data_IF_250774328249
#
_entry.id   IF_250774328249
#
_cell.length_a   1.000
_cell.length_b   1.000
_cell.length_c   1.000
_cell.angle_alpha   90.00
_cell.angle_beta   90.00
_cell.angle_gamma   90.00
#
_symmetry.space_group_name_H-M   'P 1'
#
loop_
_entity.id
_entity.type
_entity.pdbx_description
1 polymer ?
#
# COMPACT_ATOMS: atom_id res chain seq x y z
N UNK A 1 -18.07 -14.60 6.62
CA UNK A 1 -17.07 -13.74 6.92
C UNK A 1 -15.89 -13.27 5.64
N UNK A 2 -15.16 -12.48 5.32
CA UNK A 2 -14.65 -11.99 4.41
C UNK A 2 -13.37 -11.52 4.94
N UNK A 3 -12.22 -12.00 4.54
CA UNK A 3 -10.88 -11.93 4.48
C UNK A 3 -10.11 -10.82 3.39
N UNK A 4 -9.78 -9.22 3.99
CA UNK A 4 -8.81 -9.37 3.09
C UNK A 4 -7.66 -8.80 3.76
N UNK A 5 -5.94 -9.38 2.33
CA UNK A 5 -4.88 -9.13 3.42
C UNK A 5 -4.06 -8.24 2.45
N UNK A 6 -3.63 -7.61 2.81
CA UNK A 6 -2.39 -6.53 2.02
C UNK A 6 -0.93 -7.15 2.67
N UNK A 7 -0.68 -7.58 1.72
CA UNK A 7 0.57 -8.07 1.90
C UNK A 7 2.06 -7.41 1.04
N UNK A 8 2.10 -6.11 1.49
CA UNK A 8 3.13 -5.38 1.19
C UNK A 8 4.80 -5.50 1.73
N UNK A 9 4.84 -6.74 1.19
CA UNK A 9 6.44 -7.36 1.47
C UNK A 9 7.70 -6.90 0.77
N UNK A 10 7.53 -5.47 0.10
CA UNK A 10 9.09 -5.51 -1.07
C UNK A 10 8.89 -3.80 -0.30
N UNK A 11 10.30 -2.96 0.30
CA UNK A 11 10.39 -2.22 1.16
C UNK A 11 11.75 -1.56 0.30
N UNK A 12 11.70 -0.19 0.34
CA UNK A 12 12.74 0.51 0.00
C UNK A 12 12.75 2.07 0.55
N UNK A 13 14.01 2.82 0.80
CA UNK A 13 13.74 4.37 1.26
C UNK A 13 14.25 4.77 -0.44
N UNK A 14 13.80 6.01 -0.37
CA UNK A 14 13.59 6.53 -2.04
C UNK A 14 14.93 7.53 -2.18
N UNK A 15 16.24 7.00 -0.90
CA UNK A 15 17.21 7.74 -1.40
C UNK A 15 17.90 7.63 -2.19
N UNK A 16 17.81 6.44 -3.63
CA UNK A 16 18.47 6.41 -4.67
C UNK A 16 17.71 7.01 -6.08
N UNK A 17 16.46 7.61 -5.70
CA UNK A 17 15.44 8.50 -6.48
C UNK A 17 16.56 10.01 -6.68
N UNK A 18 17.01 10.46 -5.95
CA UNK A 18 17.76 11.65 -5.97
C UNK A 18 19.35 11.23 -6.69
N UNK A 19 19.87 11.92 -7.76
CA UNK A 19 21.27 11.79 -7.96
C UNK A 19 22.10 12.57 -6.87
N UNK A 20 23.26 11.69 -7.00
CA UNK A 20 24.16 12.61 -5.67
C UNK A 20 25.73 12.75 -6.41
N UNK A 21 26.18 13.79 -6.44
CA UNK A 21 27.70 14.24 -7.11
C UNK A 21 28.53 12.63 -7.03
N UNK A 22 29.11 12.62 -8.26
CA UNK A 22 30.21 11.23 -8.65
C UNK A 22 31.64 12.16 -8.58
N UNK A 23 32.27 10.93 -8.06
CA UNK A 23 33.43 11.16 -7.59
C UNK A 23 34.51 11.16 -9.21
N UNK A 24 34.98 12.31 -9.67
CA UNK A 24 35.40 13.24 -10.78
C UNK A 24 34.38 14.10 -11.37
N UNK A 25 33.45 14.41 -11.16
CA UNK A 25 32.21 15.61 -11.71
C UNK A 25 31.20 14.50 -12.02
N UNK A 26 30.32 15.47 -12.20
CA UNK A 26 29.21 15.13 -12.58
C UNK A 26 28.09 14.62 -11.93
N UNK A 27 27.01 13.49 -11.66
CA UNK A 27 25.91 13.32 -10.98
C UNK A 27 26.17 11.77 -11.10
N UNK A 28 25.72 11.19 -9.95
CA UNK A 28 25.20 9.27 -10.27
C UNK A 28 23.80 9.30 -11.10
N UNK A 29 23.45 8.05 -11.38
CA UNK A 29 22.20 8.25 -12.15
C UNK A 29 21.34 8.18 -11.01
N UNK A 30 19.91 8.66 -11.10
CA UNK A 30 18.66 8.34 -10.46
C UNK A 30 18.26 7.02 -11.01
N UNK A 31 17.59 5.89 -9.77
CA UNK A 31 17.01 4.83 -9.94
C UNK A 31 16.15 4.63 -8.82
N UNK A 32 15.22 3.89 -9.26
CA UNK A 32 13.67 3.20 -8.76
C UNK A 32 14.55 2.05 -7.49
N UNK A 33 13.85 2.18 -7.19
CA UNK A 33 13.61 0.47 -6.20
C UNK A 33 13.50 -0.52 -6.90
N UNK A 34 14.24 -1.95 -6.66
CA UNK A 34 13.73 -2.96 -7.72
C UNK A 34 12.82 -3.27 -7.24
N UNK A 35 11.92 -4.21 -8.03
CA UNK A 35 11.04 -5.11 -7.69
C UNK A 35 9.33 -4.62 -8.09
N UNK A 36 9.50 -2.89 -8.28
CA UNK A 36 8.42 -2.07 -8.87
C UNK A 36 7.68 -2.52 -9.63
N UNK A 37 8.42 -3.04 -10.82
CA UNK A 37 7.94 -3.83 -11.87
C UNK A 37 6.56 -4.70 -12.25
N UNK A 38 5.54 -3.96 -11.42
CA UNK A 38 4.17 -5.14 -11.19
C UNK A 38 3.45 -4.56 -10.62
N UNK A 39 1.69 -4.38 -10.49
CA UNK A 39 0.52 -4.19 -10.45
C UNK A 39 0.11 -4.24 -8.59
N UNK A 40 0.04 -3.75 -7.87
CA UNK A 40 0.02 -3.66 -6.72
C UNK A 40 -0.75 -2.82 -6.09
N UNK A 41 -0.32 -2.61 -4.00
CA UNK A 41 -0.66 -1.72 -3.64
C UNK A 41 0.75 -1.15 -2.91
N UNK A 42 1.07 0.35 -2.42
CA UNK A 42 2.17 1.08 -2.08
C UNK A 42 1.58 2.09 -1.16
N UNK A 43 2.55 2.06 0.15
CA UNK A 43 2.65 2.91 1.37
C UNK A 43 3.58 3.55 1.00
N UNK A 44 3.74 5.21 0.73
CA UNK A 44 5.06 5.56 1.22
C UNK A 44 4.70 6.79 2.26
N UNK A 45 6.00 6.39 2.89
CA UNK A 45 5.75 7.58 4.32
C UNK A 45 6.86 8.44 4.39
N UNK A 46 6.58 9.76 4.72
CA UNK A 46 7.56 10.59 4.77
C UNK A 46 8.20 10.77 6.32
N UNK A 47 8.91 10.65 7.19
CA UNK A 47 9.48 10.10 8.27
C UNK A 47 9.39 12.30 9.22
N UNK A 48 10.33 12.79 8.01
CA UNK A 48 10.30 13.81 8.44
C UNK A 48 8.70 15.29 8.87
N UNK A 49 7.63 14.95 7.99
CA UNK A 49 6.48 15.30 8.46
C UNK A 49 5.36 14.66 8.59
N UNK A 50 5.50 13.27 9.27
CA UNK A 50 4.68 12.06 9.09
C UNK A 50 3.35 12.28 7.85
N UNK A 51 3.51 12.42 6.92
CA UNK A 51 2.76 12.80 6.05
C UNK A 51 2.77 10.91 5.31
N UNK A 52 1.69 10.44 4.72
CA UNK A 52 1.22 9.38 4.27
C UNK A 52 0.61 9.05 2.91
N UNK A 53 1.12 8.42 2.32
CA UNK A 53 0.53 8.27 0.99
C UNK A 53 0.11 6.81 0.57
N UNK A 54 -1.65 6.49 -0.03
CA UNK A 54 -1.78 5.40 0.21
C UNK A 54 -1.90 5.25 -1.70
N UNK A 55 -1.29 4.33 -2.09
CA UNK A 55 -2.19 3.84 -3.29
C UNK A 55 -1.78 2.77 -4.37
N UNK A 56 -2.48 2.88 -5.37
CA UNK A 56 -2.76 1.21 -6.01
C UNK A 56 -2.45 1.59 -7.67
N UNK A 57 -1.93 0.94 -8.40
CA UNK A 57 -1.27 0.63 -9.48
C UNK A 57 -1.35 -0.58 -10.65
N UNK A 58 -1.67 -0.37 -11.54
CA UNK A 58 -1.48 -1.75 -12.59
C UNK A 58 0.27 -1.60 -13.02
N UNK A 59 0.86 -0.53 -12.96
CA UNK A 59 2.38 -0.86 -12.96
C UNK A 59 3.04 0.17 -11.71
N UNK A 60 3.54 -0.17 -10.78
CA UNK A 60 4.02 0.44 -9.73
C UNK A 60 5.13 1.23 -10.18
N UNK A 61 5.98 0.42 -10.77
CA UNK A 61 7.33 1.42 -11.51
C UNK A 61 6.58 2.37 -12.38
N UNK A 62 6.11 2.40 -13.76
CA UNK A 62 5.74 3.67 -14.02
C UNK A 62 5.25 4.30 -13.42
N UNK A 63 4.07 4.19 -12.26
CA UNK A 63 3.93 5.59 -11.57
C UNK A 63 4.89 6.38 -10.61
N UNK A 64 5.72 5.28 -10.58
CA UNK A 64 7.21 5.63 -9.29
C UNK A 64 8.46 6.64 -11.18
N UNK A 65 8.27 6.19 -12.24
CA UNK A 65 9.29 6.72 -13.12
C UNK A 65 8.56 8.34 -13.10
N UNK A 66 7.16 8.73 -13.16
CA UNK A 66 6.70 10.15 -12.91
C UNK A 66 7.67 10.72 -11.95
N UNK A 67 7.34 10.42 -10.67
CA UNK A 67 8.26 10.89 -9.30
C UNK A 67 9.32 10.91 -9.56
N UNK A 68 10.02 9.79 -10.37
CA UNK A 68 11.63 10.18 -10.34
C UNK A 68 12.15 11.38 -11.01
N UNK A 69 11.26 11.56 -12.19
CA UNK A 69 11.49 12.49 -13.13
C UNK A 69 11.24 13.97 -12.44
N UNK A 70 10.63 13.88 -11.58
CA UNK A 70 10.22 15.63 -9.94
C UNK A 70 11.25 15.34 -9.58
N UNK A 71 11.37 14.76 -8.48
CA UNK A 71 12.83 14.37 -8.22
C UNK A 71 13.96 14.75 -8.47
N UNK A 72 14.18 14.13 -9.87
CA UNK A 72 15.43 14.66 -10.75
C UNK A 72 15.66 16.12 -11.22
N UNK A 73 14.29 16.59 -11.84
CA UNK A 73 14.56 17.95 -12.23
C UNK A 73 14.19 18.85 -11.06
N UNK A 74 13.66 18.67 -10.51
CA UNK A 74 13.30 19.69 -8.48
C UNK A 74 14.70 19.70 -7.92
N UNK A 75 15.79 19.04 -8.02
CA UNK A 75 16.83 18.57 -7.34
C UNK A 75 16.79 18.07 -6.18
N UNK A 76 15.91 17.36 -5.73
CA UNK A 76 15.66 16.96 -4.26
C UNK A 76 17.07 16.14 -3.93
N UNK A 77 17.52 16.84 -2.60
CA UNK A 77 18.30 16.10 -1.77
C UNK A 77 18.61 14.70 -0.95
N UNK A 78 19.27 13.62 -1.47
CA UNK A 78 19.40 12.11 -1.29
C UNK A 78 19.16 12.05 0.65
N UNK A 79 19.73 12.88 1.49
CA UNK A 79 19.32 12.87 2.36
C UNK A 79 17.82 12.76 2.54
N UNK A 80 17.11 14.07 2.46
CA UNK A 80 15.59 13.83 1.92
C UNK A 80 14.87 13.00 1.91
N UNK A 81 15.18 12.46 0.45
CA UNK A 81 14.94 11.55 -0.01
C UNK A 81 14.77 10.19 0.98
N UNK A 82 15.97 10.00 1.91
CA UNK A 82 15.99 8.51 2.36
C UNK A 82 15.11 8.79 3.78
N UNK A 83 14.72 9.71 3.91
CA UNK A 83 13.54 9.66 5.13
C UNK A 83 11.93 9.35 4.22
N UNK A 84 12.11 9.41 3.35
CA UNK A 84 10.72 9.03 2.48
C UNK A 84 10.95 7.18 2.49
N UNK A 85 10.08 6.52 3.11
CA UNK A 85 9.83 5.13 2.72
C UNK A 85 8.90 4.74 1.82
N UNK A 86 9.09 3.55 0.98
CA UNK A 86 7.91 3.32 0.38
C UNK A 86 8.15 0.82 0.83
N UNK A 87 6.76 0.58 0.61
CA UNK A 87 6.39 -0.79 0.84
C UNK A 87 5.33 -0.55 -0.21
N UNK A 88 5.51 -2.25 -0.63
CA UNK A 88 4.63 -2.60 -1.91
C UNK A 88 4.37 -4.26 -1.97
N UNK A 89 3.18 -4.16 -2.52
CA UNK A 89 2.60 -5.76 -2.97
C UNK A 89 1.58 -5.81 -3.60
N UNK A 90 1.04 -6.85 -3.15
CA UNK A 90 0.04 -7.36 -3.61
C UNK A 90 -1.37 -7.14 -2.72
N UNK A 91 -2.90 -7.56 -2.57
CA UNK A 91 -3.83 -7.77 -2.13
C UNK A 91 -4.52 -8.91 -2.20
N UNK A 92 -4.92 -9.52 -1.20
CA UNK A 92 -5.59 -10.83 -1.70
C UNK A 92 -6.96 -11.00 -0.95
N UNK A 93 -7.26 -11.71 -1.22
CA UNK A 93 -9.02 -11.98 -0.27
C UNK A 93 -9.61 -13.22 -0.49
N UNK A 94 -10.17 -13.60 0.11
CA UNK A 94 -10.87 -14.84 0.83
C UNK A 94 -12.40 -14.55 1.19
N UNK A 95 -13.30 -15.61 0.45
CA UNK A 95 -13.83 -15.68 1.24
C UNK A 95 -14.47 -16.63 2.25
N UNK A 96 -14.63 -16.89 3.38
CA UNK A 96 -14.46 -17.91 4.25
C UNK A 96 -15.81 -18.39 4.51
N UNK A 97 -16.93 -19.20 3.74
CA UNK A 97 -17.53 -20.47 4.26
C UNK A 97 -16.52 -20.71 4.99
N UNK A 98 -16.83 -21.12 6.28
CA UNK A 98 -16.26 -22.25 6.97
C UNK A 98 -14.39 -21.63 7.97
N UNK A 99 -14.94 -21.64 8.96
CA UNK A 99 -14.23 -22.17 10.33
C UNK A 99 -12.62 -22.62 9.57
N UNK A 100 -12.02 -22.54 8.73
CA UNK A 100 -10.64 -22.09 8.64
C UNK A 100 -10.07 -21.36 9.79
N UNK A 101 -9.07 -21.63 10.52
CA UNK A 101 -8.42 -20.89 11.54
C UNK A 101 -7.60 -20.46 10.53
N UNK A 102 -7.41 -18.93 10.13
CA UNK A 102 -6.63 -18.85 9.54
C UNK A 102 -5.11 -18.27 10.30
N UNK A 103 -4.28 -19.11 10.21
CA UNK A 103 -2.85 -18.94 10.67
C UNK A 103 -2.51 -17.67 10.43
N UNK A 104 -1.45 -16.46 11.15
CA UNK A 104 -0.97 -15.61 10.67
C UNK A 104 0.63 -16.66 9.95
N UNK A 105 0.50 -15.68 9.12
CA UNK A 105 1.59 -15.78 8.14
C UNK A 105 2.95 -15.94 8.66
N UNK A 106 3.25 -17.32 8.94
CA UNK A 106 4.78 -17.12 9.15
C UNK A 106 5.35 -18.17 7.65
N UNK A 107 5.02 -18.13 6.84
CA UNK A 107 5.88 -18.73 5.64
C UNK A 107 4.64 -18.36 4.39
N UNK A 108 5.38 -18.83 3.14
CA UNK A 108 4.56 -17.83 1.37
C UNK A 108 3.69 -18.36 1.11
N UNK A 109 3.04 -19.79 1.64
CA UNK A 109 2.45 -20.27 0.60
C UNK A 109 0.60 -20.16 0.84
N UNK A 110 0.44 -18.61 0.71
CA UNK A 110 -1.26 -18.53 0.40
C UNK A 110 -1.45 -18.51 -0.97
N UNK A 111 -2.12 -19.81 -0.87
CA UNK A 111 -3.04 -20.05 -2.13
C UNK A 111 -3.97 -19.26 -2.52
N UNK A 112 -3.73 -18.56 -3.90
CA UNK A 112 -4.59 -16.74 -4.22
C UNK A 112 -6.01 -17.45 -4.59
N UNK A 113 -7.50 -17.13 -3.68
CA UNK A 113 -8.02 -17.77 -3.93
C UNK A 113 -8.40 -16.64 -5.18
N UNK A 114 -8.14 -17.16 -6.67
CA UNK A 114 -8.83 -16.49 -8.08
C UNK A 114 -10.04 -15.92 -8.09
N UNK A 115 -10.48 -15.23 -7.04
CA UNK A 115 -11.32 -14.16 -7.36
C UNK A 115 -10.55 -12.75 -7.59
N UNK A 116 -9.56 -12.87 -8.57
CA UNK A 116 -8.33 -11.77 -8.14
C UNK A 116 -9.07 -10.75 -9.08
N UNK A 117 -8.98 -9.83 -8.99
CA UNK A 117 -8.94 -8.25 -9.40
C UNK A 117 -8.19 -8.69 -10.53
N UNK A 118 -8.38 -8.66 -11.95
CA UNK A 118 -7.36 -8.97 -13.10
C UNK A 118 -7.12 -7.37 -13.07
N UNK A 119 -6.51 -6.50 -13.07
CA UNK A 119 -6.57 -5.15 -13.18
C UNK A 119 -5.99 -5.30 -14.78
N UNK A 120 -6.44 -4.72 -15.73
CA UNK A 120 -6.17 -4.25 -16.84
C UNK A 120 -4.99 -3.58 -17.01
N UNK A 121 -3.72 -3.70 -16.86
CA UNK A 121 -2.39 -2.72 -17.29
C UNK A 121 -3.27 -1.52 -18.19
N UNK A 122 -3.15 -0.39 -16.96
CA UNK A 122 -3.37 1.09 -17.25
C UNK A 122 -5.19 1.48 -16.62
N UNK A 123 -5.86 0.63 -16.04
CA UNK A 123 -6.63 1.19 -15.50
C UNK A 123 -6.85 0.97 -14.31
N UNK A 124 -6.29 2.81 -13.46
CA UNK A 124 -5.72 2.95 -12.36
C UNK A 124 -7.52 3.22 -11.60
N UNK A 125 -8.82 2.99 -12.45
CA UNK A 125 -9.79 2.94 -11.96
C UNK A 125 -10.54 1.88 -11.48
N UNK A 126 -10.68 1.36 -10.26
CA UNK A 126 -11.33 0.60 -9.41
C UNK A 126 -10.72 -0.75 -9.76
N UNK A 127 -8.97 -0.52 -8.48
CA UNK A 127 -9.13 -2.04 -7.87
C UNK A 127 -10.77 -2.18 -6.77
N UNK A 128 -11.48 -3.27 -7.25
CA UNK A 128 -12.69 -3.26 -6.73
C UNK A 128 -13.01 -4.63 -6.69
N UNK A 129 -13.07 -5.00 -5.58
CA UNK A 129 -13.89 -6.52 -5.29
C UNK A 129 -15.06 -6.86 -5.32
N UNK A 130 -15.65 -7.71 -5.86
CA UNK A 130 -17.27 -7.87 -5.61
C UNK A 130 -17.61 -8.87 -4.23
N UNK A 131 -17.65 -8.58 -3.16
CA UNK A 131 -18.09 -9.61 -2.55
C UNK A 131 -19.89 -9.96 -1.78
N UNK A 132 -20.35 -10.75 -1.92
CA UNK A 132 -22.05 -10.39 -1.76
C UNK A 132 -22.61 -9.90 -2.53
N UNK A 133 -22.19 -9.80 -4.01
CA UNK A 133 -22.65 -9.17 -5.24
C UNK A 133 -22.39 -7.18 -5.11
N UNK A 134 -21.82 -6.95 -4.20
CA UNK A 134 -21.44 -5.60 -3.77
C UNK A 134 -19.85 -5.32 -4.06
N UNK A 135 -19.49 -4.26 -4.93
CA UNK A 135 -17.86 -3.91 -5.44
C UNK A 135 -17.63 -3.10 -4.14
N UNK A 136 -16.33 -3.58 -3.38
CA UNK A 136 -15.44 -3.25 -2.33
C UNK A 136 -14.17 -2.54 -2.82
N UNK A 137 -14.59 -1.21 -2.70
CA UNK A 137 -13.07 -0.01 -3.00
C UNK A 137 -12.33 -0.38 -1.98
N UNK A 138 -11.19 -1.34 -2.63
CA UNK A 138 -9.40 -1.49 -1.63
C UNK A 138 -9.00 -0.53 -1.28
N UNK A 139 -8.58 0.40 -2.09
CA UNK A 139 -7.59 1.17 -1.85
C UNK A 139 -8.09 2.36 -0.77
N UNK A 140 -9.98 2.43 -1.08
CA UNK A 140 -10.73 3.52 0.71
C UNK A 140 -10.10 2.56 1.69
N UNK A 141 -10.64 1.04 1.66
CA UNK A 141 -10.30 0.26 2.75
C UNK A 141 -9.10 -0.09 3.30
N UNK A 142 -7.95 0.33 2.57
CA UNK A 142 -6.52 0.05 2.66
C UNK A 142 -6.13 1.36 3.41
N UNK A 143 -7.07 3.02 3.17
CA UNK A 143 -6.56 4.11 3.68
C UNK A 143 -7.41 4.24 4.83
N UNK A 144 -8.29 3.39 5.39
CA UNK A 144 -8.69 4.35 6.20
C UNK A 144 -8.25 2.82 7.55
N UNK A 145 -7.92 1.78 7.14
CA UNK A 145 -7.07 0.93 8.02
C UNK A 145 -6.01 1.42 8.39
N UNK A 146 -5.26 2.04 7.37
CA UNK A 146 -3.73 2.99 7.76
C UNK A 146 -4.23 3.79 9.11
N UNK A 147 -5.34 4.67 8.73
CA UNK A 147 -5.24 5.85 9.64
C UNK A 147 -5.73 5.23 11.03
N UNK A 148 -6.76 4.52 11.17
CA UNK A 148 -6.90 3.62 12.39
C UNK A 148 -6.14 3.14 13.17
N UNK A 149 -5.27 1.89 12.74
CA UNK A 149 -4.39 1.36 12.74
C UNK A 149 -2.88 1.88 13.47
N UNK A 150 -2.39 3.11 12.42
CA UNK A 150 -1.23 3.75 12.72
C UNK A 150 -1.57 4.95 13.38
N UNK A 151 -2.41 5.21 13.61
CA UNK A 151 -3.26 7.04 14.64
C UNK A 151 -3.09 8.18 13.61
N UNK A 152 -3.53 8.93 13.79
CA UNK A 152 -3.92 10.39 13.22
C UNK A 152 -2.85 11.49 13.44
N UNK A 153 -1.83 10.70 13.41
CA UNK A 153 -0.55 11.15 13.50
C UNK A 153 -0.03 11.75 11.77
N UNK A 154 -0.38 12.92 11.66
CA UNK A 154 0.24 13.04 10.42
C UNK A 154 -0.55 13.74 9.07
N UNK A 155 -0.86 13.65 8.00
CA UNK A 155 -1.38 13.77 6.69
C UNK A 155 -1.18 12.95 6.04
N UNK A 156 -3.01 12.57 5.17
CA UNK A 156 -2.90 11.99 4.34
C UNK A 156 -2.98 12.54 2.67
N UNK A 157 -1.99 12.65 1.96
CA UNK A 157 -2.15 13.26 0.81
C UNK A 157 -3.25 12.85 -0.32
N UNK A 158 -3.71 11.53 -0.37
CA UNK A 158 -5.08 11.12 -1.11
C UNK A 158 -6.29 11.68 -0.48
N UNK A 159 -6.54 12.79 0.03
CA UNK A 159 -7.22 13.24 0.96
C UNK A 159 -8.86 12.97 0.71
N UNK A 160 -9.34 12.67 -0.92
CA UNK A 160 -10.76 12.67 -0.69
C UNK A 160 -10.59 11.50 -0.41
N UNK A 161 -10.69 10.14 -0.30
CA UNK A 161 -10.77 9.06 0.16
C UNK A 161 -10.45 8.97 1.70
N UNK A 162 -9.89 9.54 1.89
CA UNK A 162 -9.60 9.51 3.80
C UNK A 162 -10.48 10.35 4.07
N UNK A 163 -11.27 11.67 3.92
CA UNK A 163 -11.81 12.21 4.55
C UNK A 163 -13.61 11.66 5.06
N UNK A 164 -13.99 10.94 3.91
CA UNK A 164 -15.36 9.87 4.17
C UNK A 164 -15.37 8.68 4.72
N UNK A 165 -15.50 7.93 5.72
CA UNK A 165 -15.32 6.83 6.04
C UNK A 165 -15.79 5.88 5.82
N UNK A 166 -15.02 4.48 5.64
CA UNK A 166 -15.39 3.13 5.41
C UNK A 166 -16.16 2.84 5.76
N UNK A 167 -17.66 2.48 4.80
CA UNK A 167 -18.88 1.46 5.81
C UNK A 167 -18.50 0.07 5.06
N UNK A 168 -18.90 -0.68 5.63
CA UNK A 168 -19.24 -1.83 4.86
C UNK A 168 -20.45 -2.33 4.61
N UNK A 169 -20.00 -2.40 2.94
CA UNK A 169 -21.29 -2.28 2.12
C UNK A 169 -22.09 -4.05 2.04
N UNK A 170 -21.33 -5.04 2.29
CA UNK A 170 -21.43 -6.16 2.63
C UNK A 170 -22.43 -7.06 3.71
N UNK A 171 -23.16 -7.72 3.70
CA UNK A 171 -23.90 -8.36 4.44
C UNK A 171 -23.11 -9.28 5.54
N UNK A 172 -21.62 -9.58 5.54
CA UNK A 172 -20.25 -10.26 6.38
C UNK A 172 -19.75 -9.28 6.83
N UNK A 173 -19.24 -9.80 7.78
CA UNK A 173 -17.55 -9.24 8.30
C UNK A 173 -16.50 -9.53 7.15
N UNK A 174 -16.07 -7.98 7.08
CA UNK A 174 -14.71 -8.20 6.53
C UNK A 174 -13.65 -8.13 7.78
N UNK A 175 -12.82 -8.74 7.44
CA UNK A 175 -11.36 -8.27 8.50
C UNK A 175 -10.30 -8.15 7.41
N UNK A 176 -9.46 -7.46 7.89
CA UNK A 176 -8.53 -7.20 7.03
C UNK A 176 -7.32 -7.05 7.68
N UNK A 177 -6.08 -7.71 7.13
CA UNK A 177 -4.75 -7.81 7.77
C UNK A 177 -3.59 -7.05 7.01
N UNK A 178 -2.99 -6.24 7.38
CA UNK A 178 -1.79 -5.46 6.39
C UNK A 178 -0.39 -5.94 7.10
N UNK A 179 0.20 -6.47 6.57
CA UNK A 179 1.46 -6.97 6.43
C UNK A 179 2.68 -6.32 5.60
N UNK A 180 3.51 -5.27 6.23
CA UNK A 180 4.35 -4.43 6.15
C UNK A 180 6.07 -5.02 6.21
N UNK A 181 6.78 -4.48 5.63
CA UNK A 181 8.36 -4.54 5.51
C UNK A 181 8.83 -3.73 5.95
N UNK A 182 10.29 -3.30 6.44
CA UNK A 182 10.38 -1.99 7.07
C UNK A 182 10.82 -0.86 6.28
N UNK A 183 9.68 -0.39 5.33
CA UNK A 183 10.01 0.57 4.37
C UNK A 183 11.29 1.37 4.45
N UNK A 184 12.28 1.00 3.61
CA UNK A 184 13.36 1.20 3.38
C UNK A 184 14.36 1.62 4.90
N UNK A 185 13.81 0.36 6.11
CA UNK A 185 14.71 0.67 7.39
C UNK A 185 14.02 1.63 8.46
N UNK A 186 12.97 2.70 7.93
CA UNK A 186 12.44 3.29 8.50
C UNK A 186 11.47 2.81 9.86
N UNK A 187 10.96 1.64 9.64
CA UNK A 187 9.90 1.13 10.41
C UNK A 187 10.23 0.41 10.50
N UNK A 188 10.06 -0.88 11.81
CA UNK A 188 9.46 -2.03 12.18
C UNK A 188 9.00 -2.86 11.22
N UNK A 189 8.98 -3.85 10.11
CA UNK A 189 8.39 -4.75 9.97
C UNK A 189 7.15 -5.24 11.01
N UNK A 190 5.90 -5.24 9.88
CA UNK A 190 4.73 -5.19 11.10
C UNK A 190 3.76 -6.54 10.47
N UNK A 191 2.76 -6.35 11.22
CA UNK A 191 1.72 -7.30 10.85
C UNK A 191 0.20 -6.43 11.19
N UNK A 192 -0.71 -5.92 11.42
CA UNK A 192 -2.26 -5.61 11.80
C UNK A 192 -2.88 -6.13 11.48
N UNK A 193 -4.33 -6.22 12.06
CA UNK A 193 -5.44 -6.39 11.86
C UNK A 193 -6.46 -5.21 12.33
N UNK A 194 -7.73 -5.28 11.58
CA UNK A 194 -8.94 -4.75 11.73
C UNK A 194 -10.18 -5.91 11.41
N UNK A 195 -11.36 -5.31 11.75
CA UNK A 195 -12.50 -5.95 11.61
C UNK A 195 -13.69 -4.67 11.19
N UNK A 196 -14.32 -4.85 10.16
CA UNK A 196 -15.23 -3.99 9.88
C UNK A 196 -16.45 -4.84 9.95
N UNK A 197 -17.23 -4.60 10.47
CA UNK A 197 -18.60 -5.38 11.22
C UNK A 197 -19.73 -4.75 9.59
N UNK A 198 -20.55 -5.11 9.18
CA UNK A 198 -21.71 -4.94 8.37
C UNK A 198 -22.38 -3.64 8.86
N UNK A 199 -22.57 -2.59 7.30
CA UNK A 199 -22.79 -1.68 7.67
C UNK A 199 -22.34 -0.28 9.00
N UNK A 200 -21.01 -0.98 9.68
CA UNK A 200 -20.41 0.39 10.53
C UNK A 200 -19.16 0.73 9.45
N UNK A 201 -19.02 2.06 9.95
CA UNK A 201 -18.11 2.74 9.57
C UNK A 201 -17.14 2.79 10.25
N UNK A 202 -16.48 2.22 11.09
CA UNK A 202 -15.50 1.95 11.86
C UNK A 202 -14.70 0.56 11.66
N UNK A 203 -13.58 0.44 12.30
CA UNK A 203 -12.80 -0.42 12.52
C UNK A 203 -12.45 -1.11 13.93
N UNK A 204 -12.77 -2.68 14.57
CA UNK A 204 -12.77 -2.59 15.89
C UNK A 204 -11.32 -3.94 15.49
#
# INVERSE_FOLDING_TARGET
MFHIIYNLINSANCSGMAPEPADGGGFTNATLPDGMAMPGFYIIVNTLTNNRYIGISGNIRERFKTRLATVTEMGFNAAVMRAIGVTWGRVQALDSDRDQVLELPTGPVWNPINHGAVIPPGDDSTFKLTLDGVDINLERLLIRFVLIQLGAGGTVSNNQMAATPYVNPTQNTIRVWLGWDGMGGLFDPGWQRADWLPGDDGAW
#
